data_IF_807505724514
#
_entry.id   IF_807505724514
#
_cell.length_a   1.000
_cell.length_b   1.000
_cell.length_c   1.000
_cell.angle_alpha   90.00
_cell.angle_beta   90.00
_cell.angle_gamma   90.00
#
_symmetry.space_group_name_H-M   'P 1'
#
loop_
_entity.id
_entity.type
_entity.pdbx_description
1 polymer ?
#
# COMPACT_ATOMS: atom_id res chain seq x y z
N UNK A 1 45.09 -19.74 23.79
CA UNK A 1 44.82 -18.72 23.94
C UNK A 1 44.31 -17.75 23.00
N UNK A 2 44.30 -17.01 21.88
CA UNK A 2 43.88 -15.98 21.63
C UNK A 2 43.30 -14.76 21.82
N UNK A 3 43.65 -14.10 22.61
CA UNK A 3 42.83 -13.10 23.39
C UNK A 3 41.82 -12.00 22.09
N UNK A 4 40.83 -11.55 22.31
CA UNK A 4 39.92 -10.97 21.46
C UNK A 4 40.97 -9.10 21.69
N UNK A 5 41.36 -8.80 20.37
CA UNK A 5 42.35 -7.56 20.54
C UNK A 5 41.42 -6.31 20.87
N UNK A 6 41.48 -5.27 21.21
CA UNK A 6 40.65 -3.69 21.58
C UNK A 6 40.57 -3.54 19.94
N UNK A 7 38.90 -2.87 19.65
CA UNK A 7 38.90 -2.38 18.86
C UNK A 7 39.12 -0.83 19.18
N UNK A 8 40.13 -0.78 18.37
CA UNK A 8 40.61 1.06 18.06
C UNK A 8 39.28 1.67 16.67
N UNK A 9 38.09 2.38 17.46
CA UNK A 9 36.85 3.00 16.46
C UNK A 9 36.94 4.50 16.99
N UNK A 10 36.24 5.42 16.00
CA UNK A 10 35.73 6.16 16.35
C UNK A 10 34.44 6.76 16.72
N UNK A 11 33.89 7.03 18.20
CA UNK A 11 32.95 7.20 18.39
C UNK A 11 32.15 8.53 18.70
N UNK A 12 30.93 7.85 18.04
CA UNK A 12 30.09 9.44 17.82
C UNK A 12 29.69 10.04 18.89
N UNK A 13 29.99 11.42 19.09
CA UNK A 13 29.82 12.28 20.38
C UNK A 13 28.12 12.70 20.24
N UNK A 14 28.61 13.58 19.01
CA UNK A 14 27.07 14.44 18.16
C UNK A 14 27.52 14.15 16.77
N UNK A 15 26.78 14.91 16.32
CA UNK A 15 26.69 15.06 14.53
C UNK A 15 27.80 15.62 13.91
N UNK A 16 28.56 15.26 12.86
CA UNK A 16 30.12 15.24 12.89
C UNK A 16 30.91 15.58 13.97
N UNK A 17 30.84 15.09 14.94
CA UNK A 17 31.36 15.24 16.19
C UNK A 17 32.62 13.56 16.70
N UNK A 18 33.35 13.20 16.47
CA UNK A 18 33.77 12.22 16.88
C UNK A 18 35.20 11.91 17.57
N UNK A 19 35.09 10.88 18.59
CA UNK A 19 36.48 10.85 19.14
C UNK A 19 36.75 9.44 19.18
N UNK A 20 38.29 9.36 19.57
CA UNK A 20 39.37 8.13 19.38
C UNK A 20 38.83 7.19 20.78
N UNK A 21 38.45 5.90 20.67
CA UNK A 21 38.13 5.48 20.96
C UNK A 21 38.79 3.76 21.31
N UNK A 22 39.39 3.03 22.32
CA UNK A 22 40.01 1.29 22.39
C UNK A 22 38.97 1.24 23.29
N UNK A 23 37.75 0.38 22.41
CA UNK A 23 37.09 -0.78 23.20
C UNK A 23 37.37 -1.73 23.18
N UNK A 24 36.96 -2.30 24.50
CA UNK A 24 37.57 -3.80 24.93
C UNK A 24 36.75 -4.87 24.54
N UNK A 25 36.95 -6.07 23.87
CA UNK A 25 36.17 -7.28 23.86
C UNK A 25 35.27 -7.06 25.00
N UNK A 26 33.70 -7.28 24.41
CA UNK A 26 32.54 -7.28 25.26
C UNK A 26 31.92 -8.20 24.56
N UNK A 27 30.92 -9.14 25.23
CA UNK A 27 29.81 -10.00 25.38
C UNK A 27 28.24 -10.06 25.30
N UNK A 28 28.23 -8.26 25.31
CA UNK A 28 26.86 -7.98 25.50
C UNK A 28 26.78 -6.85 25.09
N UNK A 29 25.63 -6.53 23.98
CA UNK A 29 25.12 -5.01 23.65
C UNK A 29 24.13 -4.47 24.16
N UNK A 30 23.95 -3.30 24.08
CA UNK A 30 22.88 -2.37 24.38
C UNK A 30 21.67 -2.02 23.03
N UNK A 31 20.73 -2.68 23.13
CA UNK A 31 19.95 -2.23 21.91
C UNK A 31 18.59 -1.42 22.56
N UNK A 32 18.32 -0.32 21.81
CA UNK A 32 17.22 0.48 21.41
C UNK A 32 16.02 -0.34 20.92
N UNK A 33 14.58 -0.78 21.49
CA UNK A 33 13.74 -1.27 21.21
C UNK A 33 12.90 -0.36 21.22
N UNK A 34 13.12 1.11 21.00
CA UNK A 34 11.66 2.00 21.20
C UNK A 34 11.45 2.33 22.42
N UNK A 35 9.93 2.92 22.65
CA UNK A 35 9.20 3.59 23.28
C UNK A 35 10.29 3.96 24.64
N UNK A 36 11.59 4.18 24.21
CA UNK A 36 11.94 4.72 25.65
C UNK A 36 12.97 3.81 26.54
N UNK A 37 12.59 2.81 25.26
CA UNK A 37 13.67 0.98 26.18
C UNK A 37 14.61 0.70 25.36
N UNK A 38 15.86 0.61 26.33
CA UNK A 38 17.34 0.22 26.19
C UNK A 38 17.05 -1.40 26.91
N UNK A 39 17.70 -2.31 26.07
CA UNK A 39 18.28 -3.49 26.85
C UNK A 39 19.50 -3.65 26.35
N UNK A 40 20.29 -4.40 27.36
CA UNK A 40 21.30 -5.37 27.32
C UNK A 40 21.30 -6.69 26.72
N UNK A 41 21.78 -7.11 25.84
CA UNK A 41 21.65 -8.35 25.31
C UNK A 41 22.95 -9.38 25.13
N UNK A 42 23.11 -10.34 25.11
CA UNK A 42 24.56 -11.25 24.76
C UNK A 42 24.05 -11.51 22.81
N UNK A 43 25.80 -11.05 22.71
CA UNK A 43 25.75 -11.18 21.20
C UNK A 43 24.78 -12.09 20.63
N UNK A 44 25.13 -13.39 20.57
CA UNK A 44 24.25 -14.25 19.77
C UNK A 44 22.15 -14.26 19.83
N UNK A 45 22.18 -13.84 21.21
CA UNK A 45 20.63 -13.07 21.47
C UNK A 45 20.34 -11.65 19.97
N UNK A 46 20.92 -10.77 20.40
CA UNK A 46 21.15 -9.31 19.94
C UNK A 46 21.13 -9.93 18.27
N UNK A 47 21.81 -10.78 17.72
CA UNK A 47 21.63 -11.09 16.09
C UNK A 47 20.63 -11.72 15.75
N UNK A 48 20.33 -12.68 16.94
CA UNK A 48 18.78 -13.71 16.56
C UNK A 48 17.69 -12.42 16.54
N UNK A 49 17.49 -11.85 17.42
CA UNK A 49 16.40 -11.00 17.05
C UNK A 49 16.61 -9.67 16.15
N UNK A 50 18.02 -9.09 16.05
CA UNK A 50 18.04 -8.25 14.52
C UNK A 50 18.04 -9.06 12.95
N UNK A 51 18.37 -10.08 13.45
CA UNK A 51 17.50 -10.97 12.13
C UNK A 51 16.22 -11.68 11.72
N UNK A 52 15.92 -11.71 13.15
CA UNK A 52 14.07 -11.92 12.82
C UNK A 52 13.72 -10.63 12.79
N UNK A 53 13.97 -9.34 12.98
CA UNK A 53 13.22 -7.97 12.71
C UNK A 53 13.61 -7.81 11.08
N UNK A 54 14.77 -7.95 10.73
CA UNK A 54 15.12 -7.92 9.24
C UNK A 54 14.48 -9.01 8.40
N UNK A 55 13.74 -9.60 8.83
CA UNK A 55 13.19 -10.76 8.14
C UNK A 55 11.43 -10.62 8.02
N UNK A 56 11.30 -10.25 9.04
CA UNK A 56 10.10 -9.77 9.41
C UNK A 56 9.75 -8.27 8.66
N UNK A 57 10.76 -7.58 8.32
CA UNK A 57 10.45 -6.30 8.10
C UNK A 57 10.64 -6.61 6.63
N UNK A 58 11.33 -7.60 5.74
CA UNK A 58 11.58 -8.04 4.48
C UNK A 58 9.90 -8.97 3.41
N UNK A 59 9.50 -9.61 5.18
CA UNK A 59 8.70 -10.12 5.39
C UNK A 59 6.76 -9.08 4.53
N UNK A 60 7.18 -8.40 5.42
CA UNK A 60 5.66 -6.91 5.47
C UNK A 60 6.32 -6.48 4.16
N UNK A 61 7.63 -5.97 3.70
CA UNK A 61 7.82 -5.47 2.32
C UNK A 61 7.12 -6.09 0.97
N UNK A 62 7.24 -7.17 1.14
CA UNK A 62 7.02 -8.15 0.16
C UNK A 62 5.40 -8.21 -0.11
N UNK A 63 4.59 -8.38 1.15
CA UNK A 63 3.40 -8.78 1.09
C UNK A 63 2.68 -6.91 0.55
N UNK A 64 3.43 -5.87 1.09
CA UNK A 64 2.70 -4.75 0.94
C UNK A 64 3.02 -4.68 -0.32
N UNK A 65 4.07 -5.46 -1.05
CA UNK A 65 3.98 -5.36 -2.87
C UNK A 65 3.35 -6.02 -3.44
N UNK A 66 3.02 -7.02 -3.35
CA UNK A 66 1.70 -7.79 -3.41
C UNK A 66 0.63 -7.11 -3.35
N UNK A 67 -0.18 -6.84 -2.52
CA UNK A 67 -1.46 -6.11 -2.01
C UNK A 67 -1.23 -4.99 -2.84
N UNK A 68 -0.25 -4.11 -3.10
CA UNK A 68 -0.12 -2.61 -3.78
C UNK A 68 -0.67 -3.40 -5.40
N UNK A 69 0.36 -4.41 -5.68
CA UNK A 69 0.14 -4.33 -7.52
C UNK A 69 -1.32 -5.51 -7.51
N UNK A 70 -2.11 -5.74 -6.36
CA UNK A 70 -3.50 -6.37 -6.33
C UNK A 70 -4.24 -5.14 -6.22
N UNK A 71 -4.33 -4.03 -5.55
CA UNK A 71 -5.14 -2.84 -5.94
C UNK A 71 -4.63 -2.04 -6.79
N UNK A 72 -3.79 -2.11 -7.55
CA UNK A 72 -3.33 -1.76 -8.83
C UNK A 72 -4.76 -2.59 -9.95
N UNK A 73 -4.57 -3.65 -9.88
CA UNK A 73 -5.40 -4.30 -10.45
C UNK A 73 -7.18 -4.12 -10.47
N UNK A 74 -7.71 -4.27 -8.71
CA UNK A 74 -8.97 -3.52 -8.97
C UNK A 74 -9.14 -2.34 -9.07
N UNK A 75 -8.57 -1.20 -8.95
CA UNK A 75 -8.88 0.06 -9.65
C UNK A 75 -8.97 0.06 -10.79
N UNK A 76 -8.23 -0.52 -11.58
CA UNK A 76 -8.24 -0.69 -13.41
C UNK A 76 -9.60 -1.57 -13.57
N UNK A 77 -9.83 -2.96 -13.04
CA UNK A 77 -11.39 -3.43 -13.29
C UNK A 77 -12.73 -2.10 -12.88
N UNK A 78 -12.41 -1.79 -11.34
CA UNK A 78 -13.73 -1.18 -10.95
C UNK A 78 -14.00 -0.05 -11.53
N UNK A 79 -12.71 0.74 -12.71
CA UNK A 79 -13.05 1.96 -13.70
C UNK A 79 -13.63 1.43 -14.80
N UNK A 80 -13.52 0.02 -15.49
CA UNK A 80 -13.75 -0.15 -16.51
C UNK A 80 -15.50 -0.74 -16.13
N UNK A 81 -15.32 -1.54 -15.01
CA UNK A 81 -16.96 -1.36 -14.87
C UNK A 81 -17.81 -0.47 -14.38
N UNK A 82 -17.55 0.83 -13.87
CA UNK A 82 -17.91 1.59 -13.77
C UNK A 82 -18.16 2.42 -15.18
N UNK A 83 -17.06 2.60 -16.25
CA UNK A 83 -17.58 2.72 -17.62
C UNK A 83 -18.56 2.37 -17.97
N UNK A 84 -18.86 0.83 -18.18
CA UNK A 84 -19.50 -0.59 -18.37
C UNK A 84 -21.06 -0.06 -18.11
N UNK A 85 -21.49 0.14 -16.90
CA UNK A 85 -22.42 0.62 -16.21
C UNK A 85 -22.70 2.19 -16.95
N UNK A 86 -21.97 2.84 -16.78
CA UNK A 86 -22.55 4.40 -17.26
C UNK A 86 -22.82 4.14 -18.95
N UNK A 87 -22.54 3.93 -19.82
CA UNK A 87 -22.63 3.39 -21.49
C UNK A 87 -23.63 2.49 -21.19
N UNK A 88 -24.22 1.82 -20.43
CA UNK A 88 -25.52 0.81 -20.55
C UNK A 88 -26.61 1.52 -20.17
N UNK A 89 -26.53 2.52 -18.70
CA UNK A 89 -27.55 3.71 -18.35
C UNK A 89 -27.79 4.54 -19.55
N UNK A 90 -26.31 5.05 -20.41
CA UNK A 90 -27.02 5.99 -21.54
C UNK A 90 -27.92 5.54 -22.48
N UNK A 91 -27.63 3.98 -22.63
CA UNK A 91 -28.31 2.90 -24.15
C UNK A 91 -29.48 2.78 -23.47
N UNK A 92 -29.78 2.88 -22.66
CA UNK A 92 -31.17 3.13 -21.24
C UNK A 92 -31.86 4.18 -21.68
N UNK A 93 -31.57 4.63 -21.35
CA UNK A 93 -32.16 6.39 -21.57
C UNK A 93 -32.80 6.95 -23.10
N UNK A 94 -31.69 6.24 -23.87
CA UNK A 94 -31.78 7.11 -25.60
C UNK A 94 -33.26 5.98 -25.63
N UNK A 95 -32.90 4.55 -25.45
CA UNK A 95 -34.26 4.11 -25.66
C UNK A 95 -35.75 3.86 -25.48
N UNK A 96 -35.80 4.49 -24.04
CA UNK A 96 -37.31 5.13 -23.39
C UNK A 96 -37.41 6.20 -24.27
N UNK A 97 -36.41 6.93 -24.22
CA UNK A 97 -36.63 8.77 -24.78
C UNK A 97 -36.98 8.42 -26.49
N UNK A 98 -36.72 7.33 -27.17
CA UNK A 98 -36.95 7.27 -28.80
C UNK A 98 -38.64 6.67 -28.81
N UNK A 99 -38.86 5.27 -27.63
CA UNK A 99 -39.97 4.45 -27.41
C UNK A 99 -41.24 5.57 -27.11
N UNK A 100 -41.06 6.81 -26.14
CA UNK A 100 -41.33 7.57 -25.94
C UNK A 100 -42.02 8.79 -27.05
N UNK A 101 -40.86 9.14 -28.03
CA UNK A 101 -40.96 9.79 -29.30
C UNK A 101 -42.10 9.37 -29.83
N UNK A 102 -41.78 7.54 -30.42
CA UNK A 102 -42.56 6.81 -31.68
C UNK A 102 -44.14 6.75 -30.56
N UNK A 103 -44.17 6.81 -29.25
CA UNK A 103 -45.67 6.75 -28.77
C UNK A 103 -46.05 8.20 -29.07
N UNK A 104 -45.62 9.04 -28.84
CA UNK A 104 -46.17 10.57 -29.08
C UNK A 104 -46.86 10.70 -30.54
N UNK A 105 -45.84 10.07 -31.60
CA UNK A 105 -46.30 10.41 -32.77
C UNK A 105 -47.52 9.50 -32.95
N UNK A 106 -47.52 8.32 -32.93
CA UNK A 106 -48.59 7.15 -33.18
C UNK A 106 -50.16 7.85 -32.48
N UNK A 107 -49.82 8.08 -31.19
CA UNK A 107 -51.36 8.77 -30.27
C UNK A 107 -51.68 10.42 -31.49
N UNK A 108 -50.54 11.21 -31.90
CA UNK A 108 -50.87 12.35 -32.55
C UNK A 108 -51.36 12.01 -34.10
N UNK A 109 -51.41 10.93 -34.83
CA UNK A 109 -51.86 10.30 -35.89
C UNK A 109 -52.96 10.23 -35.52
N UNK A 110 -53.21 9.03 -34.65
CA UNK A 110 -54.69 8.75 -34.09
C UNK A 110 -55.68 10.21 -34.15
N UNK A 111 -55.40 11.37 -33.07
CA UNK A 111 -55.92 12.22 -33.01
C UNK A 111 -56.29 13.06 -34.19
N UNK A 112 -55.25 12.83 -35.12
CA UNK A 112 -55.76 14.04 -36.39
C UNK A 112 -56.55 13.39 -37.29
N UNK A 113 -57.09 11.95 -37.05
CA UNK A 113 -57.67 11.56 -38.09
C UNK A 113 -59.25 11.27 -37.81
N UNK A 114 -59.06 11.32 -36.76
CA UNK A 114 -60.50 11.45 -36.35
C UNK A 114 -61.17 12.55 -35.83
N UNK A 115 -60.24 13.77 -36.21
CA UNK A 115 -60.78 15.11 -36.52
C UNK A 115 -61.38 15.31 -38.11
N UNK A 116 -61.61 14.51 -38.88
CA UNK A 116 -61.80 14.51 -40.33
C UNK A 116 -62.68 13.85 -41.11
N UNK A 117 -63.70 13.06 -40.06
CA UNK A 117 -64.71 12.62 -40.21
C UNK A 117 -66.14 13.21 -39.72
#
# INVERSE_FOLDING_TARGET
HIRPEPLETHYQLADCIYAEASVPPTETVCLWLGANVMLEYPLDDALALLEQNLNTAAASLKDLGDDLDFLRDQRTTTEVNVARVHNHMVHIKAKVLAQAQTQAQSTRAEATDGANN
#
